data_IF_134183246614
#
_entry.id   IF_134183246614
#
_cell.length_a   1.000
_cell.length_b   1.000
_cell.length_c   1.000
_cell.angle_alpha   90.00
_cell.angle_beta   90.00
_cell.angle_gamma   90.00
#
_symmetry.space_group_name_H-M   'P 1'
#
loop_
_entity.id
_entity.type
_entity.pdbx_description
1 polymer ?
#
# COMPACT_ATOMS: atom_id res chain seq x y z
N UNK A 1 10.99 -7.35 -28.93
CA UNK A 1 10.44 -6.76 -27.23
C UNK A 1 9.47 -8.06 -27.08
N UNK A 2 9.77 -8.95 -26.06
CA UNK A 2 8.39 -9.86 -25.48
C UNK A 2 7.05 -9.22 -24.88
N UNK A 3 6.63 -9.42 -25.29
CA UNK A 3 5.12 -8.57 -23.96
C UNK A 3 4.56 -9.29 -23.59
N UNK A 4 4.76 -10.60 -23.28
CA UNK A 4 4.06 -11.46 -22.94
C UNK A 4 4.57 -11.74 -21.41
N UNK A 5 3.41 -12.20 -20.72
CA UNK A 5 3.84 -12.44 -18.85
C UNK A 5 4.41 -13.59 -19.18
N UNK A 6 5.39 -13.87 -17.53
CA UNK A 6 5.85 -15.08 -17.17
C UNK A 6 5.28 -15.95 -16.46
N UNK A 7 5.14 -17.26 -16.46
CA UNK A 7 4.53 -18.12 -15.72
C UNK A 7 4.31 -17.75 -14.28
N UNK A 8 5.26 -16.84 -13.43
CA UNK A 8 5.07 -16.53 -12.39
C UNK A 8 3.97 -15.23 -12.27
N UNK A 9 3.89 -14.71 -13.29
CA UNK A 9 2.96 -13.27 -13.82
C UNK A 9 1.85 -13.51 -13.73
N UNK A 10 1.68 -14.48 -14.65
CA UNK A 10 0.47 -15.17 -14.62
C UNK A 10 -0.18 -16.06 -13.24
N UNK A 11 0.58 -16.51 -12.64
CA UNK A 11 0.21 -17.11 -11.11
C UNK A 11 0.23 -16.52 -10.25
N UNK A 12 0.44 -14.96 -10.39
CA UNK A 12 0.30 -14.08 -9.41
C UNK A 12 -1.43 -13.23 -9.99
N UNK A 13 -1.24 -12.85 -11.46
CA UNK A 13 -2.71 -12.47 -11.54
C UNK A 13 -3.45 -13.41 -11.32
N UNK A 14 -3.54 -14.57 -11.51
CA UNK A 14 -4.87 -15.47 -11.52
C UNK A 14 -5.00 -15.73 -9.73
N UNK A 15 -4.28 -15.83 -8.95
CA UNK A 15 -4.51 -16.10 -7.80
C UNK A 15 -5.12 -14.37 -7.24
N UNK A 16 -4.97 -13.63 -7.46
CA UNK A 16 -5.70 -12.67 -6.71
C UNK A 16 -6.68 -12.40 -7.46
N UNK A 17 -7.40 -12.64 -8.95
CA UNK A 17 -8.32 -12.75 -9.60
C UNK A 17 -9.43 -14.06 -8.84
N UNK A 18 -8.93 -14.82 -8.69
CA UNK A 18 -9.86 -16.15 -8.03
C UNK A 18 -10.05 -15.75 -7.13
N UNK A 19 -9.28 -14.97 -6.07
CA UNK A 19 -9.53 -14.57 -4.17
C UNK A 19 -10.97 -13.52 -4.23
N UNK A 20 -10.42 -12.82 -5.59
CA UNK A 20 -11.44 -11.58 -5.76
C UNK A 20 -13.11 -12.35 -6.47
N UNK A 21 -13.09 -13.11 -7.10
CA UNK A 21 -14.27 -13.90 -7.37
C UNK A 21 -14.82 -14.87 -6.28
N UNK A 22 -14.22 -15.01 -5.85
CA UNK A 22 -14.43 -15.93 -4.41
C UNK A 22 -14.97 -15.24 -2.96
N UNK A 23 -14.54 -14.02 -2.76
CA UNK A 23 -14.69 -13.60 -1.81
C UNK A 23 -14.57 -12.00 -2.10
N UNK A 24 -14.64 -11.89 -2.87
CA UNK A 24 -15.55 -9.96 -3.49
C UNK A 24 -16.66 -9.91 -3.88
N UNK A 25 -17.67 -10.51 -3.72
CA UNK A 25 -19.05 -10.37 -4.42
C UNK A 25 -19.78 -9.09 -4.15
N UNK A 26 -20.62 -7.68 -4.69
CA UNK A 26 -21.12 -7.05 -4.16
C UNK A 26 -21.41 -6.45 -3.48
N UNK A 27 -22.47 -7.73 -3.07
CA UNK A 27 -22.93 -7.76 -1.65
C UNK A 27 -21.70 -7.55 0.02
N UNK A 28 -20.93 -8.70 -0.18
CA UNK A 28 -20.08 -8.69 0.30
C UNK A 28 -19.13 -7.06 0.63
N UNK A 29 -19.00 -6.72 -0.67
CA UNK A 29 -18.38 -5.29 -0.76
C UNK A 29 -18.89 -4.29 0.20
N UNK A 30 -20.54 -4.06 -0.16
CA UNK A 30 -21.25 -3.59 0.14
C UNK A 30 -20.92 -3.35 1.80
N UNK A 31 -21.30 -4.66 2.48
CA UNK A 31 -21.23 -5.10 3.86
C UNK A 31 -20.07 -4.55 4.88
N UNK A 32 -18.38 -5.15 3.61
CA UNK A 32 -17.54 -4.71 4.77
C UNK A 32 -17.20 -2.90 3.86
N UNK A 33 -17.53 -2.25 3.19
CA UNK A 33 -17.81 -0.66 2.70
C UNK A 33 -18.45 -0.19 3.87
N UNK A 34 -19.96 -1.15 5.14
CA UNK A 34 -20.39 -0.39 5.34
C UNK A 34 -19.88 -0.55 7.22
N UNK A 35 -19.01 -1.35 7.02
CA UNK A 35 -18.40 -1.51 8.69
C UNK A 35 -17.91 -0.10 9.01
N UNK A 36 -17.43 -0.22 10.27
CA UNK A 36 -16.86 0.99 11.26
C UNK A 36 -15.33 0.92 10.58
N UNK A 37 -15.00 -0.06 9.93
CA UNK A 37 -13.23 0.39 9.47
C UNK A 37 -13.42 0.33 8.19
N UNK A 38 -14.12 0.08 7.57
CA UNK A 38 -14.60 0.46 5.66
C UNK A 38 -13.35 -0.53 5.31
N UNK A 39 -12.98 -1.20 5.83
CA UNK A 39 -11.76 -2.44 4.94
C UNK A 39 -12.21 -3.66 5.72
N UNK A 40 -11.75 -5.03 5.78
CA UNK A 40 -11.93 -6.35 6.49
C UNK A 40 -10.38 -6.85 6.59
N UNK A 41 -10.18 -6.71 7.91
CA UNK A 41 -9.07 -7.36 8.56
C UNK A 41 -8.53 -8.99 7.99
N UNK A 42 -9.06 -9.83 7.66
CA UNK A 42 -9.76 -10.98 7.05
C UNK A 42 -8.77 -11.08 5.90
N UNK A 43 -9.34 -10.57 5.02
CA UNK A 43 -8.93 -10.07 3.87
C UNK A 43 -7.30 -9.60 3.87
N UNK A 44 -7.13 -8.68 4.28
CA UNK A 44 -5.82 -7.76 4.18
C UNK A 44 -4.53 -9.25 4.77
N UNK A 45 -5.20 -9.63 6.01
CA UNK A 45 -4.12 -10.95 6.63
C UNK A 45 -4.15 -11.87 5.04
N UNK A 46 -4.97 -12.48 4.82
CA UNK A 46 -5.23 -13.13 3.59
C UNK A 46 -4.11 -12.72 2.59
N UNK A 47 -3.99 -11.16 2.23
CA UNK A 47 -3.39 -10.43 1.37
C UNK A 47 -1.90 -10.84 1.41
N UNK A 48 -1.60 -10.77 2.70
CA UNK A 48 -0.25 -11.19 3.67
C UNK A 48 0.16 -12.33 3.45
N UNK A 49 -0.30 -13.45 3.78
CA UNK A 49 -0.32 -14.92 3.80
C UNK A 49 -0.10 -15.13 2.25
N UNK A 50 -0.95 -14.71 1.28
CA UNK A 50 -0.85 -15.28 -0.48
C UNK A 50 0.36 -14.20 -0.70
N UNK A 51 1.27 -13.57 0.31
CA UNK A 51 2.54 -12.54 -0.22
C UNK A 51 2.04 -11.62 -0.67
N UNK A 52 1.35 -10.87 -1.47
CA UNK A 52 0.64 -9.80 -2.22
C UNK A 52 1.42 -8.80 -1.76
N UNK A 53 1.75 -8.47 -0.46
CA UNK A 53 1.68 -7.16 0.34
C UNK A 53 3.39 -7.38 0.28
N UNK A 54 4.08 -8.57 -0.37
CA UNK A 54 5.34 -8.40 -0.13
C UNK A 54 6.52 -8.09 -1.19
N UNK A 55 5.46 -7.71 -2.36
CA UNK A 55 5.87 -7.88 -3.90
C UNK A 55 6.92 -6.93 -3.96
N UNK A 56 6.57 -5.28 -3.88
CA UNK A 56 7.18 -4.43 -4.26
C UNK A 56 8.81 -4.40 -3.30
N UNK A 57 8.77 -5.40 -2.20
CA UNK A 57 9.90 -4.95 -1.17
C UNK A 57 11.41 -5.96 -1.55
N UNK A 58 12.19 -5.12 -1.47
CA UNK A 58 13.48 -6.05 -1.34
C UNK A 58 13.41 -7.64 -0.06
N UNK A 59 14.36 -8.57 -1.26
CA UNK A 59 14.18 -9.70 0.03
C UNK A 59 15.33 -9.32 1.18
N UNK A 60 15.97 -8.55 0.65
CA UNK A 60 16.32 -8.51 2.68
C UNK A 60 15.17 -8.01 3.57
N UNK A 61 14.23 -7.33 2.83
CA UNK A 61 13.36 -7.32 3.93
C UNK A 61 11.89 -8.10 4.19
N UNK A 62 12.38 -9.79 3.50
CA UNK A 62 11.38 -10.40 3.65
C UNK A 62 10.29 -10.55 2.56
N UNK A 63 10.53 -9.09 1.51
CA UNK A 63 10.13 -8.76 -0.09
C UNK A 63 10.95 -10.01 -0.96
N UNK A 64 9.52 -10.17 -1.75
CA UNK A 64 9.65 -10.48 -3.20
C UNK A 64 10.74 -10.04 -4.20
N UNK A 65 10.96 -8.23 -4.34
CA UNK A 65 11.61 -8.05 -4.92
C UNK A 65 10.80 -7.56 -6.69
N UNK A 66 9.91 -7.94 -6.73
CA UNK A 66 9.13 -7.63 -8.03
C UNK A 66 9.17 -6.27 -8.35
N UNK A 67 9.08 -6.10 -9.23
CA UNK A 67 8.95 -4.78 -10.37
C UNK A 67 7.50 -4.18 -10.55
N UNK A 68 7.68 -3.24 -11.55
CA UNK A 68 6.39 -2.61 -11.85
C UNK A 68 5.63 -3.24 -12.58
N UNK A 69 5.59 -4.43 -12.93
CA UNK A 69 5.06 -5.18 -14.08
C UNK A 69 3.73 -6.15 -12.75
N UNK A 70 4.49 -6.96 -11.94
CA UNK A 70 3.96 -7.92 -10.93
C UNK A 70 3.09 -6.71 -10.03
N UNK A 71 3.73 -5.49 -9.45
CA UNK A 71 2.25 -4.48 -9.02
C UNK A 71 1.02 -4.09 -9.67
N UNK A 72 1.62 -3.80 -11.44
CA UNK A 72 0.41 -3.56 -12.10
C UNK A 72 -0.40 -4.55 -12.17
N UNK A 73 -0.25 -6.15 -12.50
CA UNK A 73 -1.03 -7.18 -12.66
C UNK A 73 -2.36 -7.36 -10.90
N UNK A 74 -0.96 -7.19 -9.88
CA UNK A 74 -1.95 -6.79 -8.81
C UNK A 74 -3.50 -6.06 -8.80
N UNK A 75 -2.22 -4.88 -8.97
CA UNK A 75 -3.46 -3.40 -8.95
C UNK A 75 -4.59 -3.24 -9.87
N UNK A 76 -4.20 -4.02 -10.85
CA UNK A 76 -5.46 -4.33 -11.97
C UNK A 76 -6.49 -5.32 -11.32
N UNK A 77 -6.41 -6.65 -10.83
CA UNK A 77 -7.36 -7.16 -10.22
C UNK A 77 -7.66 -6.51 -9.20
N UNK A 78 -7.13 -6.09 -8.22
CA UNK A 78 -8.27 -5.25 -6.96
C UNK A 78 -8.63 -3.93 -7.61
N UNK A 79 -8.17 -3.25 -8.77
CA UNK A 79 -9.49 -2.76 -9.26
C UNK A 79 -10.06 -2.99 -9.74
N UNK A 80 -10.54 -4.31 -10.60
CA UNK A 80 -11.32 -4.89 -11.10
C UNK A 80 -12.93 -5.58 -10.05
N UNK A 81 -12.02 -5.92 -8.73
CA UNK A 81 -13.02 -5.68 -7.75
C UNK A 81 -13.56 -4.46 -6.71
N UNK A 82 -12.83 -3.37 -7.09
CA UNK A 82 -13.30 -2.48 -6.76
C UNK A 82 -12.89 -2.77 -5.16
N UNK A 83 -12.01 -3.27 -4.28
CA UNK A 83 -11.36 -3.84 -3.34
C UNK A 83 -11.28 -2.64 -2.45
N UNK A 84 -11.39 -2.59 -1.07
CA UNK A 84 -11.34 -1.69 0.16
C UNK A 84 -10.16 -1.54 0.76
N UNK A 85 -9.40 -3.07 0.69
CA UNK A 85 -7.91 -2.89 1.91
C UNK A 85 -7.15 -1.89 0.90
N UNK A 86 -6.90 -0.92 1.85
CA UNK A 86 -5.72 0.30 1.56
C UNK A 86 -4.33 -0.24 0.96
N UNK A 87 -3.79 -1.50 -0.19
CA UNK A 87 -3.08 -1.79 -0.90
C UNK A 87 -2.07 -0.73 -1.40
N UNK A 88 -2.89 0.14 -2.40
CA UNK A 88 -2.75 1.61 -2.74
C UNK A 88 -1.69 2.09 -1.32
N UNK A 89 -2.49 2.92 -0.49
CA UNK A 89 -2.08 3.80 0.42
C UNK A 89 -1.04 2.68 1.53
N UNK A 90 -0.78 1.60 1.31
CA UNK A 90 0.13 1.02 2.41
C UNK A 90 1.52 0.35 2.18
N UNK A 91 1.20 -0.22 0.61
CA UNK A 91 2.42 -1.04 0.28
C UNK A 91 2.91 -0.32 -0.68
N UNK A 92 1.90 0.36 -1.79
CA UNK A 92 2.75 1.40 -2.57
C UNK A 92 3.11 2.97 -2.41
N UNK A 93 2.29 3.92 -1.71
CA UNK A 93 2.53 4.82 -1.20
C UNK A 93 3.63 5.18 -0.18
N UNK A 94 2.99 4.10 1.35
CA UNK A 94 3.85 4.43 2.63
C UNK A 94 4.93 3.28 2.25
N UNK A 95 4.80 2.63 1.74
CA UNK A 95 6.04 1.42 1.61
C UNK A 95 7.26 1.91 0.61
N UNK A 96 6.74 2.71 -0.68
CA UNK A 96 7.31 3.39 -0.93
C UNK A 96 8.29 4.20 -1.03
N UNK A 97 7.47 5.20 0.31
CA UNK A 97 7.97 6.33 0.78
C UNK A 97 9.43 5.83 1.57
N UNK A 98 9.13 4.77 2.14
CA UNK A 98 9.68 3.38 3.49
C UNK A 98 10.96 3.42 2.09
N UNK A 99 10.70 2.89 1.29
CA UNK A 99 11.79 2.52 0.08
C UNK A 99 13.14 3.43 -0.06
N UNK A 100 12.12 4.69 -0.79
CA UNK A 100 12.66 5.34 -1.11
C UNK A 100 13.49 6.81 -0.62
N UNK A 101 13.16 7.07 1.02
CA UNK A 101 13.68 8.10 1.41
C UNK A 101 13.80 7.87 2.99
N UNK A 102 13.09 6.21 3.01
CA UNK A 102 13.56 5.81 4.62
C UNK A 102 14.95 5.97 4.87
N UNK A 103 15.18 5.56 6.02
CA UNK A 103 16.55 5.18 6.67
C UNK A 103 16.40 4.09 7.31
N UNK A 104 18.04 2.86 6.46
CA UNK A 104 18.02 1.52 6.96
C UNK A 104 17.10 1.20 8.10
N UNK A 105 16.88 2.21 8.78
CA UNK A 105 16.37 1.61 10.37
C UNK A 105 14.95 1.59 10.62
N UNK A 106 14.50 2.49 9.55
CA UNK A 106 13.22 2.77 9.31
C UNK A 106 12.61 1.85 8.36
N UNK A 107 13.40 1.36 7.09
CA UNK A 107 13.14 0.17 6.19
C UNK A 107 12.81 -1.22 6.83
N UNK A 108 14.13 -1.57 8.39
CA UNK A 108 13.84 -2.43 8.85
C UNK A 108 12.76 -2.84 9.71
N UNK A 109 12.52 -1.53 10.33
CA UNK A 109 11.13 -1.32 11.51
C UNK A 109 9.87 -1.83 10.98
N UNK A 110 9.48 -0.81 9.55
CA UNK A 110 8.02 -1.37 8.87
C UNK A 110 7.98 -2.19 7.78
N UNK A 111 9.21 -2.08 6.86
CA UNK A 111 8.60 -2.71 5.94
C UNK A 111 8.41 -4.48 6.06
N UNK A 112 8.91 -5.44 7.26
CA UNK A 112 8.67 -6.40 7.80
C UNK A 112 7.12 -6.41 8.10
N UNK A 113 7.01 -5.52 9.14
CA UNK A 113 5.18 -5.28 9.82
C UNK A 113 4.44 -4.89 8.58
N UNK A 114 4.62 -4.25 7.03
CA UNK A 114 3.63 -4.13 6.54
C UNK A 114 3.70 -5.27 5.22
N UNK A 115 4.80 -6.24 4.96
CA UNK A 115 4.42 -7.34 4.74
C UNK A 115 3.86 -9.02 5.33
N UNK A 116 3.94 -8.44 6.57
CA UNK A 116 3.22 -9.18 7.57
C UNK A 116 1.03 -9.10 8.03
N UNK A 117 1.25 -7.75 7.07
CA UNK A 117 -0.23 -6.84 7.53
C UNK A 117 -0.27 -6.50 8.89
N UNK A 118 0.98 -6.58 9.66
CA UNK A 118 0.68 -5.80 11.22
C UNK A 118 0.83 -4.28 10.97
N UNK A 119 1.23 -3.57 10.05
CA UNK A 119 1.15 -2.51 9.57
C UNK A 119 0.52 -1.71 8.66
N UNK A 120 -0.33 -1.11 9.07
CA UNK A 120 -1.00 -0.03 8.12
C UNK A 120 -0.16 1.27 8.23
N UNK A 121 -0.34 2.13 6.75
CA UNK A 121 0.24 3.26 6.84
C UNK A 121 -0.37 3.97 5.74
N UNK A 122 0.00 5.62 5.71
CA UNK A 122 -1.06 6.50 4.70
C UNK A 122 0.29 7.49 4.34
N UNK A 123 0.14 8.17 3.29
CA UNK A 123 1.10 9.24 2.73
C UNK A 123 0.37 10.29 2.59
N UNK A 124 0.76 11.47 3.74
CA UNK A 124 0.16 12.29 3.84
C UNK A 124 1.03 13.86 3.03
N UNK A 125 0.93 13.39 1.81
CA UNK A 125 1.71 14.36 0.85
C UNK A 125 1.08 15.70 0.66
N UNK A 126 -0.29 16.01 -0.03
CA UNK A 126 -1.12 16.95 -0.41
C UNK A 126 -1.65 18.25 1.03
N UNK A 127 -1.28 19.06 0.87
CA UNK A 127 -1.61 20.44 1.28
C UNK A 127 -2.52 21.67 0.26
N UNK A 128 -3.70 22.47 1.02
CA UNK A 128 -4.61 23.07 0.37
C UNK A 128 -3.98 24.07 -0.64
N UNK A 129 -2.96 24.61 -0.27
CA UNK A 129 -2.56 25.61 -1.36
C UNK A 129 -1.76 25.01 -2.41
N UNK A 130 -1.01 23.72 -2.70
CA UNK A 130 0.09 23.08 -3.30
C UNK A 130 -0.78 22.51 -4.54
N UNK A 131 -2.22 22.66 -4.53
CA UNK A 131 -2.76 21.82 -5.98
C UNK A 131 -2.00 20.78 -6.54
N UNK A 132 -1.71 20.91 -7.84
CA UNK A 132 -0.58 20.27 -8.67
C UNK A 132 0.56 20.12 -8.35
N UNK A 133 1.16 21.36 -7.54
CA UNK A 133 2.68 21.45 -7.25
C UNK A 133 2.87 21.04 -5.72
N UNK A 134 3.50 19.66 -5.89
CA UNK A 134 3.53 18.57 -4.78
C UNK A 134 5.07 19.07 -3.96
N UNK A 135 5.38 20.39 -4.45
CA UNK A 135 6.81 20.28 -3.78
C UNK A 135 6.69 21.94 -2.68
N UNK A 136 5.33 22.34 -3.25
CA UNK A 136 4.62 23.50 -2.66
C UNK A 136 4.01 22.82 -1.11
N UNK A 137 5.19 23.01 0.03
CA UNK A 137 4.91 23.05 1.35
C UNK A 137 4.93 23.43 2.22
N UNK A 138 3.75 24.09 3.17
CA UNK A 138 3.75 24.62 4.30
C UNK A 138 4.51 24.12 5.73
N UNK A 139 3.97 22.60 5.76
CA UNK A 139 4.12 21.93 6.96
C UNK A 139 6.09 22.42 7.68
N UNK A 140 5.74 22.78 8.28
CA UNK A 140 7.03 23.07 9.32
C UNK A 140 7.68 21.61 9.78
N UNK A 141 8.49 21.51 10.14
CA UNK A 141 9.74 20.69 11.14
C UNK A 141 10.70 21.46 12.20
N UNK A 142 10.09 21.87 13.17
CA UNK A 142 11.27 22.79 13.76
C UNK A 142 11.84 21.45 15.00
N UNK A 143 13.39 21.85 15.44
CA UNK A 143 13.94 21.16 16.53
C UNK A 143 13.38 21.10 17.77
N UNK A 144 12.89 20.38 18.59
CA UNK A 144 12.68 20.18 20.19
C UNK A 144 12.91 19.08 20.58
N UNK A 145 13.33 19.36 22.46
CA UNK A 145 13.93 18.52 23.15
C UNK A 145 13.27 17.10 22.73
N UNK A 146 14.28 16.18 22.61
CA UNK A 146 13.79 14.85 21.85
C UNK A 146 13.53 14.53 20.59
N UNK A 147 13.33 15.46 19.74
CA UNK A 147 12.79 15.02 18.42
C UNK A 147 12.74 16.42 17.79
N UNK A 148 11.38 16.59 17.20
CA UNK A 148 10.82 17.82 16.48
C UNK A 148 9.06 18.16 16.30
N UNK A 149 9.22 19.10 16.46
CA UNK A 149 7.43 19.59 16.37
C UNK A 149 6.88 19.80 15.09
N UNK A 150 6.16 19.22 14.46
CA UNK A 150 5.43 19.52 12.74
C UNK A 150 4.38 20.46 13.83
N UNK A 151 4.40 21.39 12.04
CA UNK A 151 3.18 22.31 12.91
C UNK A 151 2.98 22.81 10.74
N UNK A 152 1.69 22.30 10.24
CA UNK A 152 1.14 22.20 9.56
C UNK A 152 -0.46 21.25 9.26
N UNK A 153 -0.74 21.46 8.08
CA UNK A 153 -1.90 20.46 8.19
C UNK A 153 -2.12 19.65 6.28
N UNK A 154 -2.04 18.70 6.32
CA UNK A 154 -2.38 17.92 5.45
C UNK A 154 -3.83 17.43 5.09
N UNK A 155 -4.26 17.17 3.80
CA UNK A 155 -5.50 17.18 2.93
C UNK A 155 -4.89 15.72 2.02
N UNK A 156 -6.78 15.40 1.87
CA UNK A 156 -6.93 14.49 1.30
C UNK A 156 -5.84 13.00 1.73
N UNK A 157 -6.00 12.40 2.72
CA UNK A 157 -5.10 11.34 3.04
C UNK A 157 -5.58 10.44 2.51
N UNK A 158 -4.99 9.64 1.37
CA UNK A 158 -5.65 8.09 1.11
C UNK A 158 -5.66 6.75 2.91
N UNK A 159 -6.78 6.54 2.68
CA UNK A 159 -6.70 5.67 3.92
C UNK A 159 -6.19 5.90 5.45
N UNK A 160 -6.11 7.21 5.83
CA UNK A 160 -5.50 7.59 6.69
C UNK A 160 -6.57 8.32 8.13
#
# INVERSE_FOLDING_TARGET
MNFEFSEEQIMLRDSVARFIQDNYAFDVRQDIAASEQGISRDNWKTFAELGWLSIPFAEEHGGFGGGAVDVMLVMEQLGKGLVLEPYLATVLLFGGLLRKGGSAELQGEYIPRIIEGNCLGAFAYLERQSRYELADVLTTASPSAGGYRLNGEKVVVFNG
#
